data_IF_496527346437
#
_entry.id   IF_496527346437
#
_cell.length_a   1.000
_cell.length_b   1.000
_cell.length_c   1.000
_cell.angle_alpha   90.00
_cell.angle_beta   90.00
_cell.angle_gamma   90.00
#
_symmetry.space_group_name_H-M   'P 1'
#
loop_
_entity.id
_entity.type
_entity.pdbx_description
1 polymer ?
#
# COMPACT_ATOMS: atom_id res chain seq x y z
N UNK A 1 -10.55 28.30 76.38
CA UNK A 1 -10.58 28.72 75.21
C UNK A 1 -10.14 27.99 74.41
N UNK A 2 -11.14 27.14 73.53
CA UNK A 2 -10.54 25.81 72.95
C UNK A 2 -10.80 26.73 71.23
N UNK A 3 -9.47 26.05 70.87
CA UNK A 3 -9.54 27.06 69.28
C UNK A 3 -9.21 25.83 68.40
N UNK A 4 -10.81 25.58 67.69
CA UNK A 4 -11.60 25.01 66.30
C UNK A 4 -10.42 25.12 65.10
N UNK A 5 -9.85 24.48 64.77
CA UNK A 5 -8.93 24.81 63.16
C UNK A 5 -10.27 23.51 62.33
N UNK A 6 -10.53 24.49 61.55
CA UNK A 6 -11.24 23.98 60.08
C UNK A 6 -10.23 23.47 59.53
N UNK A 7 -9.97 22.13 58.77
CA UNK A 7 -9.16 21.63 57.74
C UNK A 7 -10.35 22.15 56.41
N UNK A 8 -10.06 22.63 55.56
CA UNK A 8 -10.70 22.69 54.47
C UNK A 8 -9.75 21.66 53.10
N UNK A 9 -10.51 20.81 53.12
CA UNK A 9 -10.00 19.57 52.47
C UNK A 9 -10.54 20.33 50.60
N UNK A 10 -9.73 20.86 49.86
CA UNK A 10 -9.89 21.15 48.31
C UNK A 10 -9.73 20.08 47.79
N UNK A 11 -10.89 19.12 47.32
CA UNK A 11 -11.04 18.31 46.43
C UNK A 11 -10.55 18.77 44.54
N UNK A 12 -8.96 18.79 44.54
CA UNK A 12 -8.72 18.56 43.01
C UNK A 12 -9.45 17.98 42.03
N UNK A 13 -10.49 18.09 41.61
CA UNK A 13 -11.37 17.53 40.36
C UNK A 13 -10.48 17.53 39.48
N UNK A 14 -9.53 16.07 39.21
CA UNK A 14 -8.71 16.01 37.93
C UNK A 14 -9.40 15.84 36.85
N UNK A 15 -9.84 16.81 35.96
CA UNK A 15 -10.53 16.59 34.90
C UNK A 15 -9.85 16.11 33.59
N UNK A 16 -9.79 14.83 33.65
CA UNK A 16 -8.68 14.50 32.64
C UNK A 16 -9.06 14.49 31.30
N UNK A 17 -8.83 15.30 30.69
CA UNK A 17 -8.83 15.90 29.55
C UNK A 17 -8.05 14.66 28.72
N UNK A 18 -8.37 13.51 28.01
CA UNK A 18 -7.56 12.87 26.86
C UNK A 18 -7.59 13.71 26.08
N UNK A 19 -6.66 14.09 25.98
CA UNK A 19 -5.97 14.47 24.88
C UNK A 19 -5.57 13.36 23.60
N UNK A 20 -7.16 13.78 22.65
CA UNK A 20 -6.86 12.63 21.56
C UNK A 20 -5.79 12.89 20.70
N UNK A 21 -4.65 12.94 20.67
CA UNK A 21 -3.60 12.80 19.02
C UNK A 21 -4.25 12.71 18.25
N UNK A 22 -4.21 13.95 16.76
CA UNK A 22 -4.54 13.84 16.06
C UNK A 22 -3.64 12.48 15.24
N UNK A 23 -3.93 11.63 14.31
CA UNK A 23 -3.15 11.03 13.64
C UNK A 23 -2.27 11.49 12.98
N UNK A 24 -0.82 11.17 13.01
CA UNK A 24 -0.08 11.97 12.03
C UNK A 24 -0.59 11.65 10.61
N UNK A 25 -0.11 12.29 10.04
CA UNK A 25 -0.54 12.37 8.19
C UNK A 25 -0.20 11.31 7.82
N UNK A 26 -1.06 10.34 6.94
CA UNK A 26 0.04 9.26 6.09
C UNK A 26 -0.15 10.39 4.75
N UNK A 27 0.66 9.96 4.12
CA UNK A 27 1.21 10.17 2.72
C UNK A 27 1.37 8.65 1.43
N UNK A 28 0.59 9.18 0.57
CA UNK A 28 1.21 7.72 -0.67
C UNK A 28 1.37 8.26 -1.64
N UNK A 29 2.61 8.06 -1.92
CA UNK A 29 3.49 9.25 -3.71
C UNK A 29 3.10 7.38 -4.55
N UNK A 30 2.61 7.77 -5.69
CA UNK A 30 2.63 6.59 -6.71
C UNK A 30 3.24 7.12 -7.32
N UNK A 31 4.54 6.75 -7.85
CA UNK A 31 5.79 6.99 -8.94
C UNK A 31 5.58 6.84 -10.07
N UNK A 32 5.94 7.70 -10.99
CA UNK A 32 5.37 7.47 -12.47
C UNK A 32 6.68 6.39 -13.13
N UNK A 33 6.18 5.26 -13.22
CA UNK A 33 7.12 4.15 -13.55
C UNK A 33 6.93 3.68 -14.57
N UNK A 34 5.63 4.03 -15.43
CA UNK A 34 5.02 3.47 -16.06
C UNK A 34 4.14 2.48 -16.41
N UNK A 35 3.52 1.79 -16.79
CA UNK A 35 2.89 0.34 -16.80
C UNK A 35 4.08 -0.53 -15.42
N UNK A 36 3.82 -0.35 -14.18
CA UNK A 36 4.87 -1.11 -13.37
C UNK A 36 4.24 -0.52 -11.89
N UNK A 37 4.26 -0.91 -10.94
CA UNK A 37 4.00 -0.51 -9.30
C UNK A 37 5.53 -0.16 -9.00
N UNK A 38 5.24 0.82 -8.43
CA UNK A 38 6.10 1.85 -6.96
C UNK A 38 5.42 2.49 -6.21
N UNK A 39 5.16 2.48 -5.20
CA UNK A 39 4.54 3.10 -4.07
C UNK A 39 5.31 3.75 -2.86
N UNK A 40 5.64 4.50 -2.23
CA UNK A 40 5.74 5.16 -0.91
C UNK A 40 4.66 5.88 -0.16
N UNK A 41 4.58 4.86 1.15
CA UNK A 41 3.81 4.98 2.29
C UNK A 41 4.70 5.63 3.44
N UNK A 42 4.51 6.89 3.91
CA UNK A 42 4.77 7.49 4.85
C UNK A 42 3.81 7.82 5.82
N UNK A 43 4.14 7.67 7.03
CA UNK A 43 3.42 7.89 8.30
C UNK A 43 3.96 7.96 9.53
N UNK A 44 4.40 9.19 10.27
CA UNK A 44 5.03 8.91 11.89
C UNK A 44 6.74 8.66 11.86
N UNK A 45 6.66 9.69 10.59
CA UNK A 45 8.40 8.73 10.32
C UNK A 45 8.50 7.36 9.72
N UNK A 46 7.91 6.60 9.63
CA UNK A 46 7.99 4.76 9.25
C UNK A 46 7.37 5.43 7.70
N UNK A 47 8.54 4.41 6.98
CA UNK A 47 8.62 4.18 5.39
C UNK A 47 8.29 2.82 4.94
N UNK A 48 7.00 2.79 4.11
CA UNK A 48 6.85 1.43 3.42
C UNK A 48 6.92 2.14 2.10
N UNK A 49 7.96 1.26 1.37
CA UNK A 49 8.28 0.70 0.12
C UNK A 49 7.08 -0.07 -0.35
N UNK A 50 5.79 0.08 -1.28
CA UNK A 50 5.70 -1.10 -2.30
C UNK A 50 5.87 -1.23 -3.56
N UNK A 51 6.74 -2.43 -3.83
CA UNK A 51 6.93 -2.79 -5.01
C UNK A 51 7.85 -1.86 -5.60
N UNK A 52 8.51 -1.85 -6.94
CA UNK A 52 9.97 -1.38 -7.25
C UNK A 52 10.11 -0.77 -8.62
N UNK A 53 8.81 -1.50 -8.93
CA UNK A 53 9.20 -1.06 -11.20
C UNK A 53 9.61 -1.95 -11.49
N UNK A 54 10.42 -2.14 -12.66
CA UNK A 54 10.95 -2.32 -13.79
C UNK A 54 12.44 -2.66 -13.07
N UNK A 55 13.51 -3.67 -13.09
CA UNK A 55 15.02 -3.25 -13.15
C UNK A 55 15.26 -1.81 -13.81
N UNK A 56 14.84 -1.00 -14.87
CA UNK A 56 15.21 0.12 -15.73
C UNK A 56 15.01 0.94 -14.72
N UNK A 57 13.52 0.86 -13.64
CA UNK A 57 13.28 2.03 -13.13
C UNK A 57 13.74 1.82 -11.40
N UNK A 58 14.14 1.13 -10.62
CA UNK A 58 15.20 0.87 -9.82
C UNK A 58 15.82 2.39 -9.48
N UNK A 59 16.44 2.90 -10.60
CA UNK A 59 17.20 3.97 -10.46
C UNK A 59 16.42 5.20 -10.26
N UNK A 60 15.39 5.55 -10.93
CA UNK A 60 14.63 6.65 -11.18
C UNK A 60 13.83 6.56 -9.79
N UNK A 61 13.16 5.03 -9.39
CA UNK A 61 12.53 5.13 -8.08
C UNK A 61 13.53 5.66 -6.91
N UNK A 62 14.93 5.04 -6.73
CA UNK A 62 15.66 5.38 -5.79
C UNK A 62 16.15 6.85 -5.46
N UNK A 63 16.04 7.69 -6.91
CA UNK A 63 16.39 9.04 -7.01
C UNK A 63 14.99 9.90 -6.65
N UNK A 64 14.01 9.22 -6.85
CA UNK A 64 13.27 9.68 -6.17
C UNK A 64 12.89 9.56 -4.76
N UNK A 65 13.41 8.65 -4.23
CA UNK A 65 12.91 8.43 -2.55
C UNK A 65 14.58 9.60 -2.08
N UNK A 66 15.43 9.60 -2.76
CA UNK A 66 16.08 10.59 -2.45
C UNK A 66 15.97 12.01 -2.46
N UNK A 67 15.03 12.18 -3.25
CA UNK A 67 14.47 13.76 -3.16
C UNK A 67 13.67 14.03 -2.17
N UNK A 68 13.16 12.79 -2.05
CA UNK A 68 12.06 13.28 -0.84
C UNK A 68 12.20 12.88 0.63
N UNK A 69 13.89 12.93 0.73
CA UNK A 69 14.52 12.53 1.70
C UNK A 69 14.57 11.02 2.72
N UNK A 70 14.33 10.23 2.26
CA UNK A 70 14.30 8.73 3.07
C UNK A 70 15.60 8.43 2.27
N UNK A 71 15.71 8.41 4.02
CA UNK A 71 17.12 8.00 4.34
C UNK A 71 17.38 5.85 4.77
N UNK A 72 16.01 5.88 5.54
CA UNK A 72 15.53 4.08 5.22
C UNK A 72 14.14 3.49 5.31
N UNK A 73 13.87 2.64 5.05
CA UNK A 73 13.00 1.90 4.48
C UNK A 73 12.43 0.75 5.19
N UNK A 74 11.49 1.27 6.07
CA UNK A 74 11.28 0.03 7.40
C UNK A 74 11.07 -1.30 6.68
N UNK A 75 10.00 -0.86 5.45
CA UNK A 75 9.56 -2.65 4.90
C UNK A 75 9.70 -2.00 3.49
N UNK A 76 10.44 -2.79 2.95
CA UNK A 76 10.09 -2.96 1.61
C UNK A 76 8.86 -4.35 1.41
N UNK A 77 7.98 -4.20 0.65
CA UNK A 77 6.89 -5.16 0.25
C UNK A 77 6.72 -5.44 -1.13
N UNK A 78 7.23 -6.21 -1.52
CA UNK A 78 7.40 -7.03 -2.67
C UNK A 78 5.29 -7.48 -2.54
N UNK A 79 4.47 -6.78 -3.56
CA UNK A 79 3.37 -7.63 -3.68
C UNK A 79 3.55 -9.07 -3.86
N UNK A 80 4.18 -9.16 -5.41
CA UNK A 80 4.35 -10.16 -6.20
C UNK A 80 5.45 -10.51 -7.27
N UNK A 81 6.59 -11.10 -7.65
CA UNK A 81 7.96 -11.24 -8.30
C UNK A 81 7.56 -11.43 -9.58
N UNK A 82 6.59 -10.73 -10.32
CA UNK A 82 6.64 -9.99 -11.93
C UNK A 82 7.72 -9.00 -12.18
N UNK A 83 8.09 -8.93 -13.01
CA UNK A 83 9.62 -7.55 -13.66
C UNK A 83 9.06 -6.07 -13.50
N UNK A 84 7.78 -6.15 -13.33
CA UNK A 84 7.25 -4.66 -12.90
C UNK A 84 6.44 -4.48 -11.51
N UNK A 85 7.07 -5.11 -10.88
CA UNK A 85 7.03 -5.20 -9.09
C UNK A 85 7.96 -5.31 -8.57
N UNK A 86 8.82 -6.21 -9.08
CA UNK A 86 10.32 -6.65 -8.50
C UNK A 86 11.33 -6.14 -8.90
N UNK A 87 11.04 -5.91 -10.12
CA UNK A 87 12.31 -5.65 -11.05
C UNK A 87 13.14 -4.57 -10.40
N UNK A 88 13.16 -3.81 -9.38
CA UNK A 88 13.77 -2.86 -9.10
C UNK A 88 14.35 -3.11 -7.77
N UNK A 89 13.95 -4.02 -6.74
CA UNK A 89 14.22 -3.95 -5.61
C UNK A 89 15.21 -4.20 -5.25
N UNK A 90 16.02 -4.90 -6.03
CA UNK A 90 17.81 -5.10 -5.67
C UNK A 90 18.50 -4.26 -5.65
N UNK A 91 17.96 -3.08 -6.71
CA UNK A 91 18.91 -1.40 -6.37
C UNK A 91 18.33 -0.66 -5.61
N UNK A 92 17.14 -1.12 -4.62
CA UNK A 92 16.50 0.15 -3.78
C UNK A 92 17.19 -1.01 -2.65
N UNK A 93 17.41 -2.15 -2.04
CA UNK A 93 17.85 -3.29 -0.99
C UNK A 93 19.60 -2.38 -1.42
N UNK A 94 20.13 -2.15 -2.39
CA UNK A 94 21.71 -2.04 -2.58
C UNK A 94 21.93 -0.31 -2.00
N UNK A 95 20.82 0.59 -2.21
CA UNK A 95 20.88 1.78 -2.10
C UNK A 95 20.26 2.42 -0.91
N UNK A 96 19.63 1.89 -0.22
CA UNK A 96 18.85 2.00 1.03
C UNK A 96 19.13 1.32 2.01
N UNK A 97 18.91 2.08 3.78
CA UNK A 97 18.79 1.12 4.51
C UNK A 97 17.56 0.24 4.81
N UNK A 98 17.21 -1.19 4.15
CA UNK A 98 16.17 -1.65 4.20
C UNK A 98 16.18 -2.50 5.04
N UNK A 99 15.41 -2.47 6.51
CA UNK A 99 14.91 -3.16 7.22
C UNK A 99 14.57 -4.16 7.49
N UNK A 100 13.31 -4.57 6.45
CA UNK A 100 12.64 -5.95 6.02
C UNK A 100 11.95 -5.81 4.82
N UNK A 101 12.40 -6.71 4.50
CA UNK A 101 11.82 -7.08 2.78
C UNK A 101 10.35 -8.16 3.27
N UNK A 102 9.25 -7.71 3.09
CA UNK A 102 7.72 -8.21 3.21
C UNK A 102 7.75 -9.03 1.63
N UNK A 103 7.39 -10.72 1.39
CA UNK A 103 6.80 -10.81 0.32
C UNK A 103 5.94 -12.07 0.34
N UNK A 104 4.66 -12.53 -0.83
CA UNK A 104 4.14 -13.53 -0.51
C UNK A 104 4.94 -14.65 -0.82
N UNK A 105 4.67 -16.05 -0.02
CA UNK A 105 5.07 -17.22 -0.09
C UNK A 105 5.59 -17.99 -1.33
N UNK A 106 4.32 -18.08 -2.67
CA UNK A 106 4.89 -18.02 -4.05
C UNK A 106 5.85 -17.14 -4.45
N UNK A 107 6.71 -17.31 -4.95
CA UNK A 107 7.79 -16.63 -5.94
C UNK A 107 7.68 -17.17 -7.35
N UNK A 108 7.63 -16.33 -8.44
CA UNK A 108 8.21 -16.45 -9.76
C UNK A 108 9.27 -17.02 -9.55
N UNK A 109 9.90 -18.25 -9.67
CA UNK A 109 11.43 -18.19 -10.62
C UNK A 109 11.71 -17.11 -11.97
N UNK A 110 12.77 -16.42 -11.59
CA UNK A 110 13.08 -14.86 -12.38
C UNK A 110 14.46 -14.42 -11.81
N UNK A 111 15.24 -13.47 -12.96
CA UNK A 111 16.10 -13.05 -13.01
C UNK A 111 15.89 -12.27 -11.75
N UNK A 112 14.88 -11.37 -12.09
CA UNK A 112 14.47 -10.65 -10.81
C UNK A 112 14.55 -10.97 -9.22
N UNK A 113 13.76 -12.20 -9.03
CA UNK A 113 13.11 -12.62 -7.94
C UNK A 113 15.15 -13.24 -7.34
N UNK A 114 15.52 -13.95 -8.16
CA UNK A 114 16.75 -14.01 -8.21
C UNK A 114 17.80 -12.66 -7.52
N UNK A 115 17.66 -11.93 -8.24
CA UNK A 115 18.70 -10.16 -7.93
C UNK A 115 18.16 -9.77 -6.75
N UNK A 116 16.74 -9.89 -6.54
CA UNK A 116 15.93 -9.19 -4.98
C UNK A 116 16.68 -9.94 -3.77
N UNK A 117 16.79 -11.57 -4.03
CA UNK A 117 16.81 -11.86 -2.72
C UNK A 117 18.35 -11.89 -2.83
N UNK A 118 18.94 -12.27 -3.60
CA UNK A 118 20.42 -12.01 -3.42
C UNK A 118 20.91 -10.57 -2.97
N UNK A 119 20.58 -9.71 -2.76
CA UNK A 119 20.78 -8.42 -2.66
C UNK A 119 19.90 -8.10 -1.03
N UNK A 120 19.11 -9.02 -0.95
CA UNK A 120 18.60 -9.09 0.34
C UNK A 120 19.99 -9.80 1.65
N UNK A 121 20.12 -11.35 0.83
CA UNK A 121 20.97 -11.86 1.67
C UNK A 121 22.57 -10.76 2.22
N UNK A 122 22.67 -10.31 0.81
CA UNK A 122 24.33 -9.54 0.56
C UNK A 122 24.09 -8.49 1.84
N UNK A 123 23.12 -7.49 1.97
CA UNK A 123 22.66 -6.56 2.86
C UNK A 123 22.33 -7.20 4.05
N UNK A 124 22.08 -8.05 4.55
CA UNK A 124 21.36 -8.65 5.76
C UNK A 124 20.25 -8.20 6.08
N UNK A 125 19.19 -7.99 5.17
CA UNK A 125 18.00 -7.79 5.15
C UNK A 125 17.26 -8.42 5.47
N UNK A 126 16.45 -8.48 6.70
CA UNK A 126 15.69 -9.20 7.33
C UNK A 126 14.50 -9.67 6.39
N UNK A 127 14.22 -11.44 5.87
CA UNK A 127 12.93 -11.49 4.96
C UNK A 127 11.96 -12.11 5.80
N UNK A 128 10.82 -11.61 5.38
CA UNK A 128 9.48 -11.89 6.28
C UNK A 128 8.80 -12.72 4.85
N UNK A 129 8.52 -13.87 4.88
CA UNK A 129 7.45 -14.37 4.34
C UNK A 129 5.77 -14.33 4.94
N UNK A 130 5.29 -13.56 4.53
CA UNK A 130 3.70 -13.33 4.84
C UNK A 130 2.74 -14.88 3.77
N UNK A 131 2.29 -15.45 5.10
CA UNK A 131 1.91 -16.99 5.18
C UNK A 131 0.45 -17.11 5.25
N UNK A 132 0.04 -16.05 6.14
CA UNK A 132 -1.36 -15.62 6.28
C UNK A 132 -1.84 -14.52 6.80
N UNK A 133 -2.39 -13.56 7.45
CA UNK A 133 -3.10 -12.24 7.63
C UNK A 133 -2.30 -11.88 8.74
N UNK A 134 -1.69 -11.01 8.22
CA UNK A 134 -0.67 -10.13 8.83
C UNK A 134 -0.71 -8.23 9.21
N UNK A 135 -0.81 -8.29 10.53
CA UNK A 135 -0.95 -6.50 10.76
C UNK A 135 0.71 -6.44 10.88
N UNK A 136 0.72 -5.01 10.54
CA UNK A 136 1.95 -4.22 10.74
C UNK A 136 1.09 -2.79 11.07
N UNK A 137 2.17 -2.14 11.71
CA UNK A 137 2.04 -0.56 12.00
C UNK A 137 3.24 0.50 11.45
N UNK A 138 2.47 1.28 11.17
CA UNK A 138 3.43 2.47 10.25
C UNK A 138 3.11 3.98 10.90
N UNK A 139 3.79 3.96 12.04
CA UNK A 139 3.48 5.43 12.29
C UNK A 139 1.83 5.16 13.04
N UNK A 140 1.17 5.89 13.05
CA UNK A 140 -0.73 6.08 13.42
C UNK A 140 -1.27 5.14 12.43
N UNK A 141 -0.83 4.57 11.50
CA UNK A 141 -1.50 4.00 10.10
C UNK A 141 -1.54 2.23 10.14
N UNK A 142 -2.40 1.64 10.37
CA UNK A 142 -2.48 -0.35 10.70
C UNK A 142 -2.95 -0.68 8.74
N UNK A 143 -1.72 -1.30 8.69
CA UNK A 143 -1.78 -2.31 7.57
C UNK A 143 -2.06 -3.60 7.96
N UNK A 144 -3.32 -4.34 7.23
CA UNK A 144 -3.63 -5.98 7.15
C UNK A 144 -3.33 -6.49 6.10
N UNK A 145 -2.45 -7.35 5.95
CA UNK A 145 -1.71 -7.70 4.88
C UNK A 145 -2.28 -9.16 4.95
N UNK A 146 -2.96 -9.77 3.38
CA UNK A 146 -3.74 -10.95 3.08
C UNK A 146 -3.17 -11.73 1.88
N UNK A 147 -2.31 -12.67 2.15
CA UNK A 147 -1.33 -13.22 1.12
C UNK A 147 -2.47 -14.37 0.76
N UNK A 148 -2.25 -15.03 -0.70
CA UNK A 148 -3.09 -15.58 -1.30
C UNK A 148 -3.01 -17.42 -0.20
N UNK A 149 -4.16 -17.68 0.31
CA UNK A 149 -4.03 -19.08 0.81
C UNK A 149 -4.09 -20.09 -0.12
N UNK A 150 -3.50 -20.22 -1.32
CA UNK A 150 -3.74 -21.52 -2.50
C UNK A 150 -2.45 -20.79 -3.15
N UNK A 151 -1.88 -21.86 -4.49
CA UNK A 151 -0.92 -21.35 -5.51
C UNK A 151 -2.05 -21.42 -6.38
N UNK A 152 -2.86 -20.51 -7.40
CA UNK A 152 -3.65 -20.62 -8.23
C UNK A 152 -3.53 -21.74 -9.43
N UNK A 153 -4.08 -21.91 -10.15
CA UNK A 153 -3.90 -23.03 -11.65
C UNK A 153 -3.10 -21.51 -12.38
N UNK A 154 -3.94 -20.75 -12.67
CA UNK A 154 -3.70 -19.62 -13.84
C UNK A 154 -3.18 -18.01 -13.01
N UNK A 155 -2.69 -17.85 -13.79
CA UNK A 155 -1.30 -16.74 -12.93
C UNK A 155 -1.10 -16.44 -11.86
N UNK A 156 -0.43 -17.77 -11.74
CA UNK A 156 0.20 -18.26 -10.52
C UNK A 156 0.56 -16.69 -9.34
N UNK A 157 1.43 -16.03 -10.23
CA UNK A 157 2.25 -14.49 -9.88
C UNK A 157 1.15 -13.62 -9.56
N UNK A 158 0.80 -13.08 -10.16
CA UNK A 158 0.00 -12.01 -10.13
C UNK A 158 -1.26 -12.24 -8.96
N UNK A 159 -1.91 -13.62 -9.28
CA UNK A 159 -2.90 -14.05 -7.74
C UNK A 159 -2.22 -14.22 -6.56
N UNK A 160 -1.11 -14.46 -6.60
CA UNK A 160 -0.40 -14.40 -5.10
C UNK A 160 0.25 -13.45 -4.56
N UNK A 161 -0.16 -11.93 -5.26
CA UNK A 161 -0.43 -10.44 -4.45
C UNK A 161 -0.60 -10.35 -3.69
N UNK A 162 0.45 -9.72 -2.80
CA UNK A 162 -0.35 -9.47 -1.08
C UNK A 162 -1.36 -8.30 -1.02
N UNK A 163 -2.42 -8.69 -1.21
CA UNK A 163 -3.70 -7.49 -1.13
C UNK A 163 -3.71 -7.05 0.44
N UNK A 164 -3.72 -5.94 0.81
CA UNK A 164 -2.97 -4.91 1.80
C UNK A 164 -4.16 -4.10 1.97
N UNK A 165 -4.57 -3.78 2.86
CA UNK A 165 -5.69 -2.94 3.77
C UNK A 165 -5.25 -2.01 4.63
N UNK A 166 -5.26 -0.29 3.98
CA UNK A 166 -4.40 0.55 5.20
C UNK A 166 -5.60 1.12 6.00
N UNK A 167 -5.54 1.93 6.78
CA UNK A 167 -6.60 2.31 8.00
C UNK A 167 -5.83 3.24 8.73
N UNK A 168 -6.24 4.63 8.17
CA UNK A 168 -5.30 5.58 9.17
C UNK A 168 -6.83 6.72 9.58
N UNK A 169 -7.09 6.55 10.84
CA UNK A 169 -8.22 7.05 11.34
C UNK A 169 -9.36 6.58 11.08
N UNK A 170 -10.73 7.38 10.75
CA UNK A 170 -11.61 7.09 9.69
C UNK A 170 -11.22 7.16 8.20
N UNK A 171 -9.90 6.54 7.65
CA UNK A 171 -9.93 6.55 6.14
C UNK A 171 -9.59 4.94 5.78
N UNK A 172 -10.14 4.11 5.23
CA UNK A 172 -9.81 2.91 4.54
C UNK A 172 -9.59 3.30 2.95
N UNK A 173 -8.25 2.30 3.03
CA UNK A 173 -7.69 2.37 1.52
C UNK A 173 -7.61 0.53 1.39
N UNK A 174 -7.76 0.47 0.26
CA UNK A 174 -7.04 -1.00 -0.55
C UNK A 174 -6.10 -0.87 -1.57
N UNK A 175 -5.29 -2.05 -1.12
CA UNK A 175 -4.09 -1.90 -2.60
C UNK A 175 -4.15 -3.75 -2.59
N UNK A 176 -4.29 -3.47 -3.99
CA UNK A 176 -4.63 -5.73 -4.38
C UNK A 176 -3.63 -5.76 -5.26
N UNK A 177 -2.07 -5.06 -5.76
CA UNK A 177 -1.11 -5.70 -6.69
C UNK A 177 -2.14 -5.88 -7.80
N UNK A 178 -1.92 -7.01 -8.30
CA UNK A 178 -1.94 -7.17 -9.76
C UNK A 178 -3.06 -8.69 -9.63
N UNK A 179 -3.80 -9.14 -8.82
CA UNK A 179 -5.04 -9.88 -8.67
C UNK A 179 -5.67 -10.44 -9.70
N UNK A 180 -5.87 -11.04 -10.12
CA UNK A 180 -6.98 -11.60 -11.30
C UNK A 180 -8.20 -12.27 -10.93
N UNK A 181 -8.61 -12.53 -11.95
CA UNK A 181 -9.98 -13.51 -11.83
C UNK A 181 -10.60 -14.32 -10.42
N UNK A 182 -9.49 -15.32 -10.64
CA UNK A 182 -9.49 -16.21 -9.25
C UNK A 182 -9.69 -15.36 -7.79
N UNK A 183 -8.21 -14.84 -8.06
CA UNK A 183 -8.73 -14.04 -6.42
C UNK A 183 -9.17 -12.97 -6.34
N UNK A 184 -9.89 -12.13 -7.33
CA UNK A 184 -10.79 -11.48 -7.39
C UNK A 184 -12.08 -12.18 -6.32
N UNK A 185 -12.29 -13.54 -6.65
CA UNK A 185 -13.29 -14.40 -6.27
C UNK A 185 -13.09 -15.06 -4.89
N UNK A 186 -11.95 -14.65 -4.40
CA UNK A 186 -11.35 -15.22 -3.35
C UNK A 186 -11.75 -14.22 -2.40
N UNK A 187 -11.01 -12.77 -2.18
CA UNK A 187 -10.50 -11.99 -1.65
C UNK A 187 -11.10 -11.58 -0.81
N UNK A 188 -12.41 -11.13 -1.85
CA UNK A 188 -13.57 -10.29 -1.16
C UNK A 188 -14.16 -10.80 0.31
N UNK A 189 -14.02 -12.49 1.25
CA UNK A 189 -14.04 -13.41 2.12
C UNK A 189 -12.89 -13.16 3.16
N UNK A 190 -11.99 -12.42 2.61
CA UNK A 190 -10.64 -12.50 3.19
C UNK A 190 -10.42 -11.00 4.30
N UNK A 191 -10.85 -10.02 3.32
CA UNK A 191 -10.94 -8.39 3.40
C UNK A 191 -12.42 -8.18 4.39
N UNK A 192 -11.71 -7.10 5.71
CA UNK A 192 -12.87 -6.74 6.74
C UNK A 192 -13.76 -6.30 6.69
N UNK A 193 -14.08 -5.24 5.54
CA UNK A 193 -15.59 -4.76 5.21
C UNK A 193 -15.13 -4.12 3.46
N UNK A 194 -16.52 -4.42 3.03
CA UNK A 194 -16.88 -3.66 1.46
C UNK A 194 -17.07 -2.10 2.08
N UNK A 195 -16.38 -1.08 1.33
CA UNK A 195 -16.62 0.36 1.54
C UNK A 195 -15.97 0.75 2.03
N UNK A 196 -14.40 1.20 0.56
CA UNK A 196 -13.43 1.60 0.90
C UNK A 196 -13.34 3.25 0.18
N UNK A 197 -12.78 4.15 1.15
CA UNK A 197 -12.68 5.40 0.31
C UNK A 197 -11.50 5.33 -0.66
N UNK A 198 -10.76 4.61 -0.66
CA UNK A 198 -9.95 4.46 -2.28
C UNK A 198 -9.14 2.60 -2.42
N UNK A 199 -9.37 2.91 -3.61
CA UNK A 199 -8.80 1.62 -4.00
C UNK A 199 -7.63 1.87 -5.42
N UNK A 200 -6.57 1.49 -5.46
CA UNK A 200 -5.21 1.10 -6.29
C UNK A 200 -5.90 -0.07 -6.86
N UNK A 201 -5.94 0.04 -8.39
CA UNK A 201 -6.64 -1.10 -9.47
C UNK A 201 -5.88 -1.59 -9.80
N UNK A 202 -6.39 -3.30 -9.84
CA UNK A 202 -5.71 -4.56 -9.97
C UNK A 202 -5.19 -4.42 -11.34
N UNK A 203 -4.22 -5.01 -11.50
CA UNK A 203 -3.05 -5.23 -12.62
C UNK A 203 -3.63 -4.55 -13.43
N UNK A 204 -2.67 -3.01 -13.36
CA UNK A 204 -2.53 -1.67 -13.90
C UNK A 204 -3.64 -0.97 -14.58
N UNK A 205 -4.98 -1.91 -14.47
CA UNK A 205 -6.06 -1.43 -14.85
C UNK A 205 -6.49 -2.64 -16.58
N UNK A 206 -6.29 -3.62 -16.44
CA UNK A 206 -6.61 -5.04 -17.45
C UNK A 206 -7.54 -5.07 -17.04
N UNK A 207 -9.07 -5.41 -17.93
CA UNK A 207 -9.94 -5.61 -17.52
C UNK A 207 -10.88 -7.40 -17.31
N UNK A 208 -11.02 -7.99 -16.12
CA UNK A 208 -11.30 -8.67 -15.66
C UNK A 208 -12.62 -8.84 -15.72
N UNK A 209 -13.71 -10.31 -16.27
CA UNK A 209 -14.85 -9.79 -16.26
C UNK A 209 -15.62 -9.86 -14.60
N UNK A 210 -14.35 -10.19 -13.45
CA UNK A 210 -14.98 -10.04 -12.29
C UNK A 210 -14.69 -8.36 -11.10
N UNK A 211 -14.42 -7.48 -12.51
CA UNK A 211 -13.77 -6.41 -11.91
C UNK A 211 -15.51 -5.49 -11.74
N UNK A 212 -16.35 -5.76 -12.17
CA UNK A 212 -17.54 -4.94 -12.29
C UNK A 212 -18.15 -5.57 -11.01
N UNK A 213 -17.94 -6.98 -10.56
CA UNK A 213 -18.73 -6.63 -9.48
C UNK A 213 -17.70 -6.54 -7.90
N UNK A 214 -16.42 -6.66 -8.19
CA UNK A 214 -15.70 -6.44 -7.23
C UNK A 214 -15.60 -4.89 -7.28
N UNK A 215 -15.49 -4.20 -7.77
CA UNK A 215 -15.41 -2.88 -7.78
C UNK A 215 -17.30 -1.76 -7.10
N UNK A 216 -18.17 -2.67 -7.55
CA UNK A 216 -19.35 -2.47 -6.77
C UNK A 216 -19.27 -3.07 -5.14
N UNK A 217 -18.61 -4.43 -4.89
CA UNK A 217 -18.77 -4.41 -3.34
C UNK A 217 -17.36 -3.53 -2.60
N UNK A 218 -16.60 -3.42 -3.38
CA UNK A 218 -15.08 -2.60 -2.44
C UNK A 218 -16.19 -1.03 -2.23
N UNK A 219 -16.68 -0.39 -3.38
CA UNK A 219 -17.42 1.21 -3.00
C UNK A 219 -16.54 2.26 -3.03
N UNK A 220 -15.61 1.58 -3.54
CA UNK A 220 -14.50 2.95 -3.73
C UNK A 220 -14.78 4.46 -4.11
N UNK A 221 -14.53 5.61 -3.82
CA UNK A 221 -14.97 6.94 -4.10
C UNK A 221 -13.93 7.38 -4.76
N UNK A 222 -12.53 6.86 -4.81
CA UNK A 222 -11.70 7.53 -5.30
C UNK A 222 -10.56 5.73 -6.09
N UNK A 223 -9.88 5.87 -7.48
CA UNK A 223 -8.67 4.95 -7.66
C UNK A 223 -7.94 5.36 -8.20
N UNK A 224 -6.60 5.24 -8.04
CA UNK A 224 -5.41 5.30 -8.69
C UNK A 224 -5.21 4.07 -9.86
N UNK A 225 -4.74 4.27 -11.06
CA UNK A 225 -4.62 3.30 -12.06
C UNK A 225 -3.02 3.36 -12.47
N UNK A 226 -1.78 2.65 -12.08
CA UNK A 226 -0.43 2.72 -12.31
C UNK A 226 -0.84 2.30 -14.06
N UNK A 227 -0.72 3.14 -14.78
CA UNK A 227 -0.59 3.03 -16.53
C UNK A 227 0.58 3.99 -17.01
N UNK A 228 0.65 4.09 -18.52
CA UNK A 228 2.17 4.95 -18.84
C UNK A 228 1.06 4.95 -20.75
N UNK A 229 1.49 6.51 -21.05
CA UNK A 229 0.91 6.55 -22.48
C UNK A 229 1.26 5.22 -23.58
N UNK A 230 2.06 4.98 -23.51
CA UNK A 230 2.30 3.29 -24.32
C UNK A 230 1.63 2.23 -24.02
N UNK A 231 1.36 1.88 -22.83
CA UNK A 231 0.51 0.71 -22.22
C UNK A 231 -0.52 1.03 -21.48
N UNK A 232 -1.67 1.79 -22.07
CA UNK A 232 -2.58 2.49 -20.70
C UNK A 232 -3.53 1.42 -20.48
N UNK A 233 -4.36 1.99 -19.77
CA UNK A 233 -5.01 1.17 -19.18
C UNK A 233 -6.39 0.61 -20.08
N UNK A 234 -7.19 -0.55 -19.80
CA UNK A 234 -8.32 -0.68 -20.99
C UNK A 234 -9.48 0.24 -20.35
N UNK A 235 -10.38 0.49 -21.07
CA UNK A 235 -11.27 1.79 -21.07
C UNK A 235 -12.57 0.68 -20.66
N UNK A 236 -12.68 -0.85 -20.97
CA UNK A 236 -13.83 -1.39 -19.89
C UNK A 236 -13.61 -0.98 -17.96
N UNK A 237 -12.24 -0.98 -17.79
CA UNK A 237 -12.02 -1.08 -16.79
C UNK A 237 -12.65 0.44 -16.15
N UNK A 238 -11.99 1.39 -16.77
CA UNK A 238 -12.99 2.72 -16.75
C UNK A 238 -14.23 2.79 -16.61
N UNK A 239 -14.94 2.22 -17.87
CA UNK A 239 -16.31 2.27 -17.17
C UNK A 239 -16.66 1.06 -16.11
N UNK A 240 -16.37 0.29 -15.74
CA UNK A 240 -16.51 -0.40 -14.28
C UNK A 240 -16.53 0.82 -13.34
N UNK A 241 -15.21 1.15 -13.53
CA UNK A 241 -15.19 2.09 -11.95
C UNK A 241 -16.27 3.18 -11.74
N UNK A 242 -16.54 3.68 -13.43
CA UNK A 242 -17.42 4.77 -13.12
C UNK A 242 -18.72 4.37 -12.92
N UNK A 243 -19.44 3.14 -13.66
CA UNK A 243 -20.59 2.05 -12.85
C UNK A 243 -20.71 1.87 -11.76
N UNK A 244 -19.50 1.91 -11.23
CA UNK A 244 -19.79 1.59 -9.77
C UNK A 244 -19.22 2.64 -8.46
N UNK A 245 -19.51 3.95 -9.79
CA UNK A 245 -19.85 4.98 -8.62
C UNK A 245 -18.21 6.22 -8.36
N UNK A 246 -17.27 5.31 -8.67
CA UNK A 246 -16.16 5.93 -8.44
C UNK A 246 -15.70 7.28 -9.04
N UNK A 247 -15.82 8.35 -8.03
CA UNK A 247 -15.87 9.90 -8.60
C UNK A 247 -14.38 10.20 -9.38
N UNK A 248 -13.42 10.04 -8.55
CA UNK A 248 -12.10 10.28 -8.96
C UNK A 248 -10.93 9.37 -9.38
N UNK A 249 -10.98 9.15 -10.91
CA UNK A 249 -10.14 7.77 -11.04
C UNK A 249 -8.87 8.79 -11.80
N UNK A 250 -7.98 8.33 -10.73
CA UNK A 250 -6.07 8.94 -10.93
C UNK A 250 -5.56 7.88 -12.00
N UNK A 251 -4.80 8.54 -13.02
CA UNK A 251 -3.60 7.57 -13.60
C UNK A 251 -2.34 7.93 -13.42
N UNK A 252 -1.56 7.35 -13.38
CA UNK A 252 -0.12 7.50 -13.02
C UNK A 252 0.65 8.23 -14.27
N UNK A 253 0.06 8.01 -16.00
CA UNK A 253 0.46 7.86 -17.23
C UNK A 253 0.16 9.58 -17.15
N UNK A 254 -0.46 10.21 -15.91
CA UNK A 254 -0.59 11.94 -16.17
C UNK A 254 1.03 12.46 -15.36
N UNK A 255 1.22 12.01 -14.59
CA UNK A 255 2.63 12.21 -13.78
C UNK A 255 2.13 11.79 -12.48
N UNK A 256 3.15 11.70 -11.13
CA UNK A 256 2.95 11.30 -10.09
C UNK A 256 2.07 11.52 -9.15
N UNK A 257 1.02 11.20 -8.70
CA UNK A 257 -0.22 11.04 -7.55
C UNK A 257 0.78 11.09 -6.46
N UNK A 258 0.38 12.03 -6.16
CA UNK A 258 0.26 11.83 -4.31
C UNK A 258 -0.98 12.29 -3.45
N UNK A 259 -1.20 10.82 -2.33
CA UNK A 259 -2.54 10.86 -1.72
C UNK A 259 -2.28 11.18 -0.14
N UNK A 260 -3.29 12.04 0.25
CA UNK A 260 -2.79 12.49 1.59
C UNK A 260 -3.87 12.13 2.92
N UNK A 261 -3.65 11.40 3.57
CA UNK A 261 -4.84 11.45 4.50
C UNK A 261 -4.35 12.14 5.83
N UNK A 262 -5.22 12.87 6.45
CA UNK A 262 -5.21 13.09 7.96
C UNK A 262 -6.32 12.76 8.42
N UNK A 263 -6.92 11.38 8.70
CA UNK A 263 -7.24 10.34 9.18
C UNK A 263 -9.14 10.51 9.00
N UNK A 264 -9.32 11.59 8.63
CA UNK A 264 -11.06 12.25 8.22
C UNK A 264 -11.21 12.67 6.85
N UNK A 265 -10.36 12.56 5.88
CA UNK A 265 -10.47 12.84 4.67
C UNK A 265 -9.12 12.47 3.59
N UNK A 266 -8.77 12.01 2.42
CA UNK A 266 -8.49 12.15 1.77
C UNK A 266 -8.10 13.06 0.52
N UNK A 267 -6.97 13.90 0.03
CA UNK A 267 -6.49 14.78 -1.00
C UNK A 267 -5.39 14.05 -1.57
N UNK A 268 -5.68 14.28 -3.31
CA UNK A 268 -5.10 13.98 -3.92
C UNK A 268 -4.01 15.17 -4.74
N UNK A 269 -3.24 15.46 -5.23
CA UNK A 269 -2.25 15.85 -5.86
C UNK A 269 -1.54 15.25 -7.03
N UNK A 270 -1.23 16.06 -8.48
CA UNK A 270 -0.44 15.29 -9.54
C UNK A 270 0.07 15.88 -10.36
N UNK A 271 1.51 15.83 -10.39
CA UNK A 271 2.66 16.49 -11.01
C UNK A 271 2.80 16.20 -12.36
#
# INVERSE_FOLDING_TARGET
>A
MKRCIFAIMAAMLLCGCSIKEEPDTLAVSFFDVGKADSFLMTCGGKNLLMDAGTAKDGKKVAKRLEDMGVESIDYLMITHFDRDHAGGAAQIIQDFDVKALLRPEYMKESDESAACMAAAEDRGVKVIIITSQTDIQLGSTKLVIHPADKVYENDASNNSSLVTEVFHGNNSLLFTGDIEKERIADIKYELNDAGYDFLKVPHHGKYETMLQEFFNWVGAQSAVITSSKKNPEEQETIQALEDAGVKDILLTRGGEITLQSDGRKLDFTQK
#
